data_IF_957154995585
#
_entry.id   IF_957154995585
#
_cell.length_a   1.000
_cell.length_b   1.000
_cell.length_c   1.000
_cell.angle_alpha   90.00
_cell.angle_beta   90.00
_cell.angle_gamma   90.00
#
_symmetry.space_group_name_H-M   'P 1'
#
loop_
_entity.id
_entity.type
_entity.pdbx_description
1 polymer ?
#
# COMPACT_ATOMS: atom_id res chain seq x y z
N UNK A 1 -13.22 22.34 -11.88
CA UNK A 1 -12.24 22.99 -11.09
C UNK A 1 -11.94 22.01 -10.00
N UNK A 2 -10.49 21.24 -10.06
CA UNK A 2 -9.97 20.74 -9.13
C UNK A 2 -9.75 21.48 -7.80
N UNK A 3 -10.46 21.37 -6.80
CA UNK A 3 -10.29 22.00 -5.30
C UNK A 3 -9.12 20.75 -4.88
N UNK A 4 -8.01 21.75 -3.89
CA UNK A 4 -7.02 20.97 -4.06
C UNK A 4 -6.92 20.07 -2.96
N UNK A 5 -7.26 18.65 -3.28
CA UNK A 5 -6.75 17.65 -2.67
C UNK A 5 -5.87 17.44 -1.75
N UNK A 6 -5.68 17.01 -0.43
CA UNK A 6 -4.34 17.10 0.64
C UNK A 6 -4.16 15.47 0.51
N UNK A 7 -2.72 14.94 0.28
CA UNK A 7 -1.94 14.03 0.29
C UNK A 7 -1.11 13.53 1.41
N UNK A 8 -1.05 12.76 2.43
CA UNK A 8 -0.53 12.41 3.36
C UNK A 8 -0.04 11.20 3.01
N UNK A 9 1.72 11.15 3.53
CA UNK A 9 2.33 9.65 3.71
C UNK A 9 2.90 9.89 4.85
N UNK A 10 2.64 8.26 5.08
CA UNK A 10 3.02 7.49 6.67
C UNK A 10 4.05 6.82 6.80
N UNK A 11 4.90 6.72 7.37
CA UNK A 11 5.68 5.50 7.12
C UNK A 11 6.49 5.01 5.73
N UNK A 12 7.04 6.28 4.44
CA UNK A 12 7.17 6.29 3.74
C UNK A 12 9.11 6.15 3.52
N UNK A 13 9.16 5.43 2.74
CA UNK A 13 10.76 5.58 2.04
C UNK A 13 10.76 6.30 1.51
N UNK A 14 10.27 7.58 0.73
CA UNK A 14 10.56 7.90 -0.55
C UNK A 14 10.75 7.04 -1.51
N UNK A 15 11.70 7.69 -2.69
CA UNK A 15 11.75 6.83 -4.02
C UNK A 15 13.40 6.31 -4.27
N UNK A 16 13.58 5.30 -4.24
CA UNK A 16 14.88 4.84 -4.49
C UNK A 16 14.84 4.93 -6.42
N UNK A 17 15.61 5.60 -6.83
CA UNK A 17 15.95 5.90 -8.33
C UNK A 17 16.28 4.35 -9.26
N UNK A 18 15.67 3.87 -10.41
CA UNK A 18 16.48 2.28 -10.52
C UNK A 18 17.82 2.93 -10.98
N UNK A 19 18.24 1.38 -10.72
CA UNK A 19 20.18 1.23 -11.21
C UNK A 19 20.71 1.62 -10.01
N UNK A 20 19.87 2.47 -8.59
CA UNK A 20 20.84 2.25 -7.36
C UNK A 20 21.01 1.52 -6.50
N UNK A 21 22.54 1.26 -6.16
CA UNK A 21 22.72 0.13 -5.05
C UNK A 21 22.72 0.80 -3.99
N UNK A 22 21.64 0.92 -3.71
CA UNK A 22 21.66 1.65 -2.09
C UNK A 22 20.22 1.15 -1.69
N UNK A 23 20.03 1.69 -0.09
CA UNK A 23 18.52 1.04 0.22
C UNK A 23 18.14 2.20 1.05
N UNK A 24 16.90 2.16 0.92
CA UNK A 24 16.10 3.36 2.05
C UNK A 24 15.12 2.09 2.71
N UNK A 25 14.98 3.39 4.32
CA UNK A 25 14.03 2.39 4.76
C UNK A 25 13.36 3.30 6.12
N UNK A 26 12.11 2.93 6.33
CA UNK A 26 11.32 3.82 7.27
C UNK A 26 10.80 2.64 7.65
N UNK A 27 10.78 3.41 9.68
CA UNK A 27 10.33 2.60 10.39
C UNK A 27 9.59 3.95 11.92
N UNK A 28 8.19 3.01 12.06
CA UNK A 28 7.77 4.16 13.70
C UNK A 28 7.27 2.88 14.59
N UNK A 29 7.03 3.47 15.48
CA UNK A 29 6.59 2.51 16.94
C UNK A 29 4.94 2.23 16.81
N UNK A 30 4.25 3.30 15.62
CA UNK A 30 3.06 3.92 15.82
C UNK A 30 2.85 4.43 14.76
N UNK A 31 1.54 4.77 14.12
CA UNK A 31 1.00 5.71 13.44
C UNK A 31 -0.71 5.84 14.27
N UNK A 32 -0.61 7.68 14.40
CA UNK A 32 -1.83 7.68 14.91
C UNK A 32 -2.25 9.05 14.40
N UNK A 33 -3.81 9.15 13.48
CA UNK A 33 -4.40 10.19 13.06
C UNK A 33 -5.65 10.05 13.17
N UNK A 34 -6.62 11.25 12.67
CA UNK A 34 -8.07 10.89 12.90
C UNK A 34 -8.27 9.70 12.28
N UNK A 35 -7.89 9.63 11.05
CA UNK A 35 -8.49 8.48 9.92
C UNK A 35 -7.81 7.45 9.98
N UNK A 36 -6.55 7.28 10.45
CA UNK A 36 -5.49 5.63 10.81
C UNK A 36 -5.05 5.58 12.26
N UNK A 37 -4.86 4.68 12.53
CA UNK A 37 -3.87 4.25 13.47
C UNK A 37 -3.30 2.30 12.72
N UNK A 38 -2.12 2.50 13.70
CA UNK A 38 -1.45 1.43 13.09
C UNK A 38 -0.24 1.18 14.21
N UNK A 39 0.85 -0.46 14.12
CA UNK A 39 1.56 -0.32 14.86
C UNK A 39 2.60 -0.76 13.83
N UNK A 40 4.47 -0.84 14.33
CA UNK A 40 5.22 -1.10 13.83
C UNK A 40 4.76 -0.86 12.24
N UNK A 41 4.20 0.29 11.64
CA UNK A 41 4.32 0.75 10.09
C UNK A 41 6.43 0.56 9.65
N UNK A 42 6.67 0.05 8.74
CA UNK A 42 7.58 -0.25 8.15
C UNK A 42 7.61 -0.34 6.48
N UNK A 43 8.74 0.36 6.14
CA UNK A 43 8.53 0.18 4.60
C UNK A 43 10.06 0.36 4.48
N UNK A 44 10.43 -0.54 3.10
CA UNK A 44 11.76 -0.90 2.83
C UNK A 44 11.99 -0.84 0.99
N UNK A 45 12.98 -0.32 0.59
CA UNK A 45 13.69 -0.58 -0.80
C UNK A 45 14.80 -1.04 -0.98
N UNK A 46 15.02 -1.72 -1.91
CA UNK A 46 16.57 -1.69 -2.17
C UNK A 46 16.53 -1.62 -3.63
N UNK A 47 17.59 -1.65 -3.98
CA UNK A 47 18.24 -1.52 -5.42
C UNK A 47 19.77 -2.32 -5.58
N UNK A 48 19.50 -3.53 -6.39
CA UNK A 48 20.46 -4.12 -6.78
C UNK A 48 21.13 -3.67 -8.37
N UNK A 49 21.90 -4.56 -9.29
CA UNK A 49 22.11 -3.84 -10.22
C UNK A 49 21.25 -3.59 -11.54
N UNK A 50 20.30 -5.15 -11.34
CA UNK A 50 19.41 -4.97 -12.11
C UNK A 50 17.96 -5.36 -11.65
N UNK A 51 18.15 -4.73 -10.70
CA UNK A 51 16.31 -5.25 -10.10
C UNK A 51 15.94 -4.15 -8.99
N UNK A 52 14.89 -3.98 -8.40
CA UNK A 52 14.64 -3.17 -7.29
C UNK A 52 13.77 -4.44 -6.71
N UNK A 53 14.17 -4.28 -5.06
CA UNK A 53 13.08 -4.76 -4.41
C UNK A 53 12.18 -4.42 -3.46
N UNK A 54 10.84 -4.45 -3.10
CA UNK A 54 10.41 -2.82 -2.41
C UNK A 54 9.50 -3.90 -1.48
N UNK A 55 9.36 -3.39 0.31
CA UNK A 55 8.50 -3.63 1.45
C UNK A 55 7.81 -3.06 1.86
N UNK A 56 6.62 -3.50 2.41
CA UNK A 56 5.80 -2.42 3.04
C UNK A 56 5.18 -3.51 4.29
N UNK A 57 5.25 -2.76 5.71
CA UNK A 57 4.59 -3.80 6.92
C UNK A 57 3.81 -3.04 7.70
N UNK A 58 2.21 -2.94 8.19
CA UNK A 58 2.17 -2.73 9.47
C UNK A 58 1.14 -3.48 10.16
N UNK A 59 1.27 -3.55 11.23
CA UNK A 59 0.59 -4.30 12.22
C UNK A 59 -0.98 -3.51 12.65
N UNK A 60 -2.10 -4.11 13.43
CA UNK A 60 -2.77 -3.12 14.62
C UNK A 60 -3.74 -2.48 13.14
N UNK A 61 -3.50 -2.52 12.12
CA UNK A 61 -4.60 -1.62 11.47
C UNK A 61 -6.11 -1.17 12.02
N UNK A 62 -6.51 -0.01 11.82
CA UNK A 62 -7.48 0.71 12.16
C UNK A 62 -7.81 1.81 11.11
N UNK A 63 -8.61 1.82 10.19
CA UNK A 63 -8.79 2.61 9.11
C UNK A 63 -10.07 3.06 9.38
N UNK A 64 -10.89 4.50 9.63
CA UNK A 64 -12.28 4.92 9.43
C UNK A 64 -12.48 6.03 8.31
N UNK A 65 -13.48 5.59 7.55
CA UNK A 65 -13.90 6.21 6.08
C UNK A 65 -15.14 7.00 6.45
N UNK A 66 -15.58 7.48 6.39
CA UNK A 66 -16.79 7.69 5.98
C UNK A 66 -18.16 7.38 7.25
N UNK A 67 -17.38 7.21 8.28
CA UNK A 67 -18.15 6.24 9.28
C UNK A 67 -18.26 4.78 9.23
N UNK A 68 -17.33 4.11 8.17
CA UNK A 68 -16.82 2.37 8.05
C UNK A 68 -15.72 2.45 8.78
N UNK A 69 -15.61 1.73 9.24
CA UNK A 69 -14.41 1.00 10.38
C UNK A 69 -13.73 -0.15 9.16
N UNK A 70 -12.71 0.16 9.08
CA UNK A 70 -11.72 -1.29 8.45
C UNK A 70 -10.65 -1.47 9.28
N UNK A 71 -10.47 -3.08 9.87
CA UNK A 71 -9.21 -3.25 10.75
C UNK A 71 -8.62 -4.56 9.85
N UNK A 72 -7.55 -4.42 10.40
CA UNK A 72 -6.80 -5.70 10.01
C UNK A 72 -5.35 -6.27 11.05
N UNK A 73 -5.10 -7.44 11.07
CA UNK A 73 -4.17 -7.88 12.28
C UNK A 73 -2.61 -6.83 12.24
N UNK A 74 -2.21 -7.71 10.48
CA UNK A 74 -1.49 -6.94 9.98
C UNK A 74 -1.76 -6.61 8.58
N UNK A 75 -0.90 -6.19 7.60
CA UNK A 75 -0.99 -6.24 6.09
C UNK A 75 0.10 -5.18 5.45
N UNK A 76 0.51 -6.32 4.88
CA UNK A 76 1.94 -6.63 4.14
C UNK A 76 1.75 -6.39 2.13
N UNK A 77 2.80 -5.99 1.78
CA UNK A 77 2.77 -5.68 0.18
C UNK A 77 4.71 -5.75 -0.14
N UNK A 78 4.98 -6.51 -0.77
CA UNK A 78 6.05 -7.18 -1.37
C UNK A 78 6.53 -6.91 -3.29
N UNK A 79 6.87 -5.98 -3.58
CA UNK A 79 6.86 -6.16 -5.07
C UNK A 79 9.10 -6.10 -5.39
N UNK A 80 8.74 -6.94 -6.41
CA UNK A 80 10.47 -7.14 -6.66
C UNK A 80 10.19 -7.12 -8.49
N UNK A 81 11.29 -6.35 -9.08
CA UNK A 81 11.67 -6.32 -10.35
C UNK A 81 12.38 -5.98 -11.05
N UNK A 82 13.16 -6.74 -12.33
CA UNK A 82 14.10 -6.24 -13.24
C UNK A 82 13.93 -4.98 -13.58
N UNK A 83 14.76 -4.01 -13.74
CA UNK A 83 14.78 -2.91 -14.49
C UNK A 83 14.75 -2.79 -16.15
N UNK A 84 14.75 -3.90 -16.78
CA UNK A 84 14.62 -4.41 -18.29
C UNK A 84 13.14 -4.40 -18.12
N UNK A 85 12.15 -4.83 -17.34
CA UNK A 85 10.64 -5.28 -17.29
C UNK A 85 10.59 -6.75 -17.74
N UNK A 86 11.82 -7.81 -17.67
CA UNK A 86 12.02 -9.24 -18.25
C UNK A 86 11.55 -10.18 -16.95
N UNK A 87 11.63 -9.30 -15.21
CA UNK A 87 11.19 -10.09 -14.42
C UNK A 87 10.18 -9.40 -13.35
N UNK A 88 9.12 -10.13 -12.92
CA UNK A 88 8.81 -9.27 -11.77
C UNK A 88 7.66 -10.60 -10.81
N UNK A 89 8.32 -9.94 -9.52
CA UNK A 89 7.57 -10.93 -8.30
C UNK A 89 6.52 -9.83 -7.73
N UNK A 90 5.17 -10.34 -7.39
CA UNK A 90 4.18 -9.54 -6.53
C UNK A 90 3.62 -10.32 -5.05
N UNK A 91 3.66 -10.11 -4.42
CA UNK A 91 2.87 -10.61 -3.33
C UNK A 91 2.34 -9.63 -1.88
N UNK A 92 1.21 -9.89 -1.65
CA UNK A 92 0.25 -8.93 -0.85
C UNK A 92 0.13 -9.81 0.44
N UNK A 93 0.03 -10.11 1.52
CA UNK A 93 -0.98 -10.21 3.17
C UNK A 93 -1.76 -9.53 3.57
N UNK A 94 -2.77 -9.96 4.51
CA UNK A 94 -3.23 -9.38 5.33
C UNK A 94 -4.00 -10.69 6.42
N UNK A 95 -3.72 -10.15 7.19
CA UNK A 95 -4.47 -11.17 8.68
C UNK A 95 -5.81 -10.28 9.01
N UNK A 96 -6.89 -10.71 9.74
CA UNK A 96 -8.11 -10.97 10.77
C UNK A 96 -8.37 -9.46 9.96
N UNK A 97 -8.94 -9.59 8.75
CA UNK A 97 -9.74 -8.24 8.06
C UNK A 97 -10.96 -8.34 8.20
N UNK A 98 -11.60 -7.10 8.67
CA UNK A 98 -12.96 -6.68 9.06
C UNK A 98 -13.32 -5.60 8.23
N UNK A 99 -14.35 -5.54 8.31
CA UNK A 99 -14.94 -4.10 7.84
C UNK A 99 -16.23 -3.91 8.73
N UNK A 100 -16.41 -3.24 9.50
CA UNK A 100 -17.29 -2.47 10.32
C UNK A 100 -17.68 -3.66 11.29
N UNK A 101 -16.49 -4.74 11.58
CA UNK A 101 -17.08 -5.87 12.29
C UNK A 101 -16.99 -7.05 11.67
N UNK A 102 -17.54 -6.98 10.17
CA UNK A 102 -17.58 -8.01 10.06
C UNK A 102 -16.63 -8.83 9.14
N UNK A 103 -16.28 -10.29 9.46
CA UNK A 103 -15.15 -10.52 9.20
C UNK A 103 -14.91 -10.65 7.26
N UNK A 104 -13.96 -10.07 6.72
CA UNK A 104 -14.21 -10.44 4.98
C UNK A 104 -12.46 -11.51 4.92
N UNK A 105 -13.20 -12.77 3.93
CA UNK A 105 -12.61 -13.69 3.42
C UNK A 105 -10.83 -13.09 2.31
N UNK A 106 -10.48 -13.18 3.02
CA UNK A 106 -8.90 -13.14 1.41
C UNK A 106 -8.81 -14.10 0.74
N UNK A 107 -9.23 -14.64 -0.49
CA UNK A 107 -9.12 -15.60 -1.24
C UNK A 107 -7.80 -15.66 -1.85
N UNK A 108 -7.07 -14.94 -1.95
CA UNK A 108 -5.97 -14.86 -2.71
C UNK A 108 -6.00 -14.09 -3.83
N UNK A 109 -7.02 -13.82 -4.72
CA UNK A 109 -7.60 -13.68 -5.66
C UNK A 109 -6.64 -12.19 -6.05
N UNK A 110 -5.86 -11.50 -7.02
CA UNK A 110 -5.40 -10.43 -7.32
C UNK A 110 -6.53 -9.47 -7.51
N UNK A 111 -7.01 -8.40 -7.00
CA UNK A 111 -7.65 -7.30 -6.96
C UNK A 111 -8.76 -7.24 -6.56
N UNK A 112 -9.04 -8.74 -5.52
CA UNK A 112 -10.07 -9.30 -4.89
C UNK A 112 -11.33 -7.36 -4.25
N UNK A 113 -12.14 -7.53 -4.94
CA UNK A 113 -13.06 -6.55 -4.56
C UNK A 113 -14.47 -6.70 -3.41
N UNK A 114 -14.34 -5.67 -2.66
CA UNK A 114 -15.43 -5.64 -2.02
C UNK A 114 -16.62 -4.54 -2.06
N UNK A 115 -16.95 -4.53 -2.50
CA UNK A 115 -18.28 -3.09 -1.64
C UNK A 115 -18.29 -2.43 -0.40
N UNK A 116 -18.25 -1.70 0.01
CA UNK A 116 -18.42 -0.95 1.00
C UNK A 116 -19.67 0.32 0.61
N UNK A 117 -20.51 1.15 1.87
CA UNK A 117 -21.40 2.37 1.49
C UNK A 117 -20.45 3.38 1.01
N UNK A 118 -20.69 3.80 -0.15
CA UNK A 118 -20.27 5.10 -0.72
C UNK A 118 -18.83 4.76 -1.65
N UNK A 119 -18.81 3.32 -1.64
CA UNK A 119 -17.19 2.93 -2.23
C UNK A 119 -16.65 1.15 -2.44
N UNK A 120 -15.65 1.08 -2.36
CA UNK A 120 -15.51 -0.08 -2.47
C UNK A 120 -13.79 -0.35 -1.69
N UNK A 121 -13.44 -1.21 -0.83
CA UNK A 121 -12.17 -2.09 -0.46
C UNK A 121 -11.54 -3.04 -1.61
N UNK A 122 -10.22 -2.60 -2.24
CA UNK A 122 -9.46 -3.35 -3.05
C UNK A 122 -8.24 -4.29 -2.24
N UNK A 123 -7.91 -5.64 -2.27
CA UNK A 123 -7.42 -6.08 -1.59
C UNK A 123 -6.39 -6.92 -2.24
N UNK A 124 -5.32 -7.11 -2.02
CA UNK A 124 -4.04 -7.97 -3.06
C UNK A 124 -4.11 -6.97 -4.44
N UNK A 125 -3.90 -5.00 -4.29
CA UNK A 125 -4.67 -4.52 -5.41
C UNK A 125 -2.70 -4.60 -6.14
N UNK A 126 -2.92 -5.31 -7.72
CA UNK A 126 -1.58 -5.47 -8.18
C UNK A 126 -1.50 -4.71 -9.42
N UNK A 127 -0.92 -3.67 -9.86
CA UNK A 127 -0.61 -3.06 -10.94
C UNK A 127 0.56 -2.98 -11.75
N UNK A 128 0.50 -3.46 -12.89
CA UNK A 128 1.60 -2.99 -13.79
C UNK A 128 1.87 -2.19 -14.77
N UNK A 129 2.75 -1.18 -14.64
CA UNK A 129 2.79 -0.03 -15.42
C UNK A 129 2.87 -0.14 -17.05
N UNK A 130 2.76 0.60 -17.21
CA UNK A 130 3.87 0.53 -19.48
C UNK A 130 4.85 0.25 -19.21
N UNK A 131 5.90 0.68 -18.10
CA UNK A 131 7.27 0.63 -18.17
C UNK A 131 8.06 -0.86 -17.81
N UNK A 132 7.13 -1.32 -17.06
CA UNK A 132 7.38 -2.68 -16.28
C UNK A 132 7.94 -2.21 -14.69
N UNK A 133 6.80 -1.39 -14.08
CA UNK A 133 6.76 -0.88 -12.46
C UNK A 133 5.66 -1.66 -12.32
N UNK A 134 6.09 -2.62 -11.45
CA UNK A 134 4.66 -3.14 -10.42
C UNK A 134 4.75 -2.58 -9.32
N UNK A 135 3.55 -2.49 -9.11
CA UNK A 135 2.98 -1.83 -7.54
C UNK A 135 1.95 -2.59 -7.18
N UNK A 136 2.14 -3.09 -5.84
CA UNK A 136 1.37 -3.47 -5.13
C UNK A 136 1.00 -3.07 -3.70
N UNK A 137 -0.59 -3.27 -3.46
CA UNK A 137 -0.95 -2.74 -2.61
C UNK A 137 -1.90 -3.47 -1.72
N UNK A 138 -1.29 -3.76 -0.07
CA UNK A 138 -2.09 -5.06 0.45
C UNK A 138 -3.76 -4.54 0.67
N UNK A 139 -4.07 -3.52 0.84
CA UNK A 139 -5.36 -2.85 0.72
C UNK A 139 -5.86 -1.43 0.14
N UNK A 140 -6.69 -0.98 -0.69
CA UNK A 140 -7.13 0.23 -1.30
C UNK A 140 -8.57 0.28 -0.76
N UNK A 141 -8.29 1.52 -0.17
CA UNK A 141 -9.94 1.49 -0.10
C UNK A 141 -10.32 3.13 -0.40
N UNK A 142 -11.64 3.17 -0.65
CA UNK A 142 -11.89 4.29 -1.56
C UNK A 142 -13.24 4.74 -1.53
N UNK A 143 -13.99 5.85 -0.78
CA UNK A 143 -14.93 6.69 -0.18
C UNK A 143 -15.43 8.03 -1.59
N UNK A 144 -16.18 7.64 -1.94
CA UNK A 144 -15.81 8.68 -2.82
C UNK A 144 -16.47 10.28 -2.16
N UNK A 145 -15.77 11.38 -2.85
CA UNK A 145 -16.21 12.17 -1.58
C UNK A 145 -15.40 12.84 -0.22
N UNK A 146 -14.87 11.30 0.40
CA UNK A 146 -14.44 11.24 1.67
C UNK A 146 -12.92 11.21 1.62
N UNK A 147 -12.44 9.89 1.43
CA UNK A 147 -11.26 9.75 0.96
C UNK A 147 -10.53 8.54 -0.11
N UNK A 148 -9.31 8.89 -0.34
CA UNK A 148 -9.02 7.31 -0.91
C UNK A 148 -7.32 6.59 -0.45
N UNK A 149 -7.51 5.96 0.33
CA UNK A 149 -6.36 5.46 1.21
C UNK A 149 -5.87 4.23 0.51
N UNK A 150 -4.09 3.78 0.82
CA UNK A 150 -3.90 3.25 0.40
C UNK A 150 -3.01 2.58 1.50
N UNK A 151 -3.09 1.13 1.60
CA UNK A 151 -2.40 0.19 3.04
C UNK A 151 -1.28 -0.55 2.23
N UNK A 152 -0.30 -0.31 3.24
CA UNK A 152 0.95 -1.08 2.75
C UNK A 152 1.37 -1.22 1.62
N UNK A 153 2.22 -0.40 0.59
CA UNK A 153 1.89 -0.24 -1.01
C UNK A 153 3.88 -0.24 -1.12
N UNK A 154 3.91 -0.95 -2.15
CA UNK A 154 5.82 -1.36 -2.57
C UNK A 154 5.60 -1.11 -3.97
N UNK A 155 6.51 -0.43 -4.35
CA UNK A 155 6.63 -0.21 -6.22
C UNK A 155 7.85 -0.51 -6.40
N UNK A 156 8.29 -1.58 -7.65
CA UNK A 156 9.62 -1.62 -8.22
C UNK A 156 9.53 -1.76 -9.90
N UNK A 157 10.46 -1.64 -10.21
CA UNK A 157 10.71 -1.55 -11.65
C UNK A 157 11.98 -0.70 -12.43
N UNK A 158 11.41 -0.49 -13.61
CA UNK A 158 12.24 0.70 -14.30
C UNK A 158 11.71 1.99 -13.85
N UNK A 159 10.96 2.61 -12.94
CA UNK A 159 10.70 3.59 -13.03
C UNK A 159 11.11 3.89 -11.42
N UNK A 160 12.33 2.75 -10.91
CA UNK A 160 12.93 2.88 -9.49
C UNK A 160 11.75 2.02 -7.95
N UNK A 161 11.92 2.37 -7.00
CA UNK A 161 11.22 1.56 -6.01
C UNK A 161 10.90 2.52 -4.70
N UNK A 162 9.66 2.46 -4.11
CA UNK A 162 9.22 3.01 -2.98
C UNK A 162 8.40 2.54 -2.73
N UNK A 163 7.81 2.62 -1.10
CA UNK A 163 7.27 2.38 -0.05
C UNK A 163 6.89 3.09 1.05
N UNK A 164 5.18 2.71 0.90
CA UNK A 164 4.64 3.38 2.30
C UNK A 164 4.02 2.78 3.28
N UNK A 165 3.57 2.54 4.44
CA UNK A 165 2.80 2.09 5.00
C UNK A 165 1.29 2.78 5.03
N UNK A 166 1.34 3.93 4.84
CA UNK A 166 -0.23 4.70 4.49
C UNK A 166 0.38 5.61 3.72
N UNK A 167 -0.62 5.70 2.66
CA UNK A 167 -0.89 6.99 2.16
C UNK A 167 -2.68 7.54 1.98
N UNK A 168 -2.87 8.56 2.38
CA UNK A 168 -4.39 9.40 2.28
C UNK A 168 -4.52 10.61 1.56
N UNK A 169 -5.16 10.42 0.50
CA UNK A 169 -5.95 11.62 0.05
C UNK A 169 -7.20 12.24 0.28
N UNK A 170 -7.16 12.77 0.54
CA UNK A 170 -8.89 13.58 0.92
C UNK A 170 -9.10 14.91 -0.33
N UNK A 171 -10.54 15.24 -0.52
CA UNK A 171 -11.10 15.97 -1.45
C UNK A 171 -10.21 17.48 -0.90
#
# INVERSE_FOLDING_TARGET
MTVGGTTTVLGGTGTLAAGSRDSLYSEADSISTSLVSADVPSARVIGYVDEIASESYLASLNLTLGGITIAAGSAEAAARAALDGSSRTASSYISNLSISGLQVTVDGTVNQTVSIPGGQVVINEQQILSDGTVVVNALHATVSGVADVVVASAAAGASGGNAYAVQIKTP
#
